data_IF_867532157655
#
_entry.id   IF_867532157655
#
_cell.length_a   1.000
_cell.length_b   1.000
_cell.length_c   1.000
_cell.angle_alpha   90.00
_cell.angle_beta   90.00
_cell.angle_gamma   90.00
#
_symmetry.space_group_name_H-M   'P 1'
#
loop_
_entity.id
_entity.type
_entity.pdbx_description
1 polymer ?
#
# COMPACT_ATOMS: atom_id res chain seq x y z
N UNK A 1 1.74 12.69 12.37
CA UNK A 1 2.75 12.72 11.23
C UNK A 1 1.94 12.72 9.91
N UNK A 2 1.59 13.32 8.73
CA UNK A 2 0.98 13.10 7.80
C UNK A 2 1.59 12.63 6.49
N UNK A 3 0.92 11.86 5.71
CA UNK A 3 1.60 11.33 4.37
C UNK A 3 1.13 11.80 3.41
N UNK A 4 2.36 12.79 2.78
CA UNK A 4 1.95 13.59 1.46
C UNK A 4 0.86 12.47 0.23
N UNK A 5 -0.04 13.51 -0.23
CA UNK A 5 -0.64 12.92 -1.45
C UNK A 5 -2.51 12.06 -0.25
N UNK A 6 -2.16 11.84 0.64
CA UNK A 6 -3.01 11.26 1.22
C UNK A 6 -4.20 12.48 1.76
N UNK A 7 -5.32 12.75 1.21
CA UNK A 7 -5.96 13.34 2.04
C UNK A 7 -7.16 13.23 2.62
N UNK A 8 -7.42 14.08 3.72
CA UNK A 8 -8.25 13.65 5.00
C UNK A 8 -9.26 12.19 4.70
N UNK A 9 -9.89 13.01 3.51
CA UNK A 9 -11.05 11.67 3.30
C UNK A 9 -10.94 10.41 2.88
N UNK A 10 -9.45 10.43 1.88
CA UNK A 10 -8.94 8.84 1.92
C UNK A 10 -8.11 8.58 2.76
N UNK A 11 -8.04 9.24 3.86
CA UNK A 11 -7.04 8.98 4.92
C UNK A 11 -8.20 7.87 5.82
N UNK A 12 -9.71 8.38 6.03
CA UNK A 12 -10.59 7.74 6.39
C UNK A 12 -11.16 6.56 5.93
N UNK A 13 -11.40 6.61 4.79
CA UNK A 13 -11.47 5.40 4.25
C UNK A 13 -10.98 4.32 4.01
N UNK A 14 -9.69 4.62 4.10
CA UNK A 14 -8.80 3.56 4.41
C UNK A 14 -8.14 2.91 5.82
N UNK A 15 -8.47 3.94 6.62
CA UNK A 15 -8.94 3.31 7.99
C UNK A 15 -10.29 2.63 8.33
N UNK A 16 -10.95 3.12 7.73
CA UNK A 16 -12.67 2.09 8.07
C UNK A 16 -12.66 0.89 6.91
N UNK A 17 -11.63 0.60 5.70
CA UNK A 17 -11.43 -0.36 5.94
C UNK A 17 -10.31 -1.52 6.04
N UNK A 18 -9.47 -1.05 6.30
CA UNK A 18 -8.54 -1.59 7.30
C UNK A 18 -9.02 -2.23 8.70
N UNK A 19 -9.51 -1.36 9.52
CA UNK A 19 -9.48 -1.46 11.01
C UNK A 19 -9.40 -1.61 11.82
N UNK A 20 -8.76 -3.23 11.60
CA UNK A 20 -7.54 -4.02 12.61
C UNK A 20 -6.18 -4.12 12.34
N UNK A 21 -5.19 -3.36 12.09
CA UNK A 21 -4.43 -3.38 11.41
C UNK A 21 -3.23 -4.59 12.20
N UNK A 22 -3.70 -5.37 13.23
CA UNK A 22 -3.20 -6.36 13.96
C UNK A 22 -3.16 -7.43 13.03
N UNK A 23 -4.02 -7.68 12.31
CA UNK A 23 -4.35 -8.39 11.30
C UNK A 23 -3.52 -9.19 10.47
N UNK A 24 -2.71 -8.18 9.97
CA UNK A 24 -1.54 -8.27 8.73
C UNK A 24 -0.29 -8.49 9.85
N UNK A 25 0.24 -9.77 9.68
CA UNK A 25 1.70 -9.76 10.23
C UNK A 25 2.73 -9.17 9.48
N UNK A 26 2.39 -9.42 8.25
CA UNK A 26 3.88 -8.91 6.96
C UNK A 26 3.23 -8.13 6.19
N UNK A 27 4.55 -7.03 5.80
CA UNK A 27 3.78 -5.87 4.79
C UNK A 27 3.14 -6.91 3.41
N UNK A 28 4.06 -7.60 3.00
CA UNK A 28 2.91 -8.35 1.91
C UNK A 28 1.57 -9.22 1.64
N UNK A 29 1.06 -9.21 3.06
CA UNK A 29 -0.26 -9.81 3.38
C UNK A 29 -1.24 -8.43 3.08
N UNK A 30 -0.53 -7.34 3.93
CA UNK A 30 -1.14 -6.38 3.44
C UNK A 30 -1.29 -5.54 2.28
N UNK A 31 -0.53 -5.96 0.91
CA UNK A 31 -0.24 -5.56 -0.10
C UNK A 31 -1.12 -6.43 -1.32
N UNK A 32 -1.23 -7.74 -0.73
CA UNK A 32 -2.32 -8.81 -1.06
C UNK A 32 -3.77 -8.26 -0.50
N UNK A 33 -3.76 -7.64 0.22
CA UNK A 33 -5.43 -7.34 0.76
C UNK A 33 -5.88 -6.13 0.11
N UNK A 34 -4.99 -5.29 -0.37
CA UNK A 34 -5.13 -3.97 -0.69
C UNK A 34 -5.59 -4.56 -2.54
N UNK A 35 -4.76 -5.46 -3.06
CA UNK A 35 -4.78 -5.72 -4.40
C UNK A 35 -4.05 -5.35 -5.37
N UNK A 36 -2.65 -5.13 -4.88
CA UNK A 36 -1.53 -4.51 -5.11
C UNK A 36 -0.08 -4.91 -5.61
N UNK A 37 -0.61 -6.24 -5.28
CA UNK A 37 -0.22 -7.21 -5.73
C UNK A 37 -0.64 -8.43 -6.70
N UNK A 38 0.05 -8.57 -8.02
CA UNK A 38 -0.78 -10.22 -8.18
C UNK A 38 0.30 -10.78 -7.91
N UNK A 39 -0.56 -12.26 -7.22
CA UNK A 39 0.02 -13.31 -6.99
C UNK A 39 0.11 -14.63 -7.84
N UNK A 40 1.15 -14.40 -9.09
CA UNK A 40 1.20 -15.49 -10.00
C UNK A 40 1.72 -16.49 -9.10
N UNK A 41 0.93 -17.88 -9.02
CA UNK A 41 0.99 -18.86 -9.19
C UNK A 41 1.96 -19.66 -9.97
N UNK A 42 3.32 -19.74 -9.94
CA UNK A 42 4.21 -20.93 -10.23
C UNK A 42 4.20 -21.94 -10.04
N UNK A 43 3.88 -23.20 -10.36
CA UNK A 43 4.46 -24.01 -9.97
C UNK A 43 4.81 -25.15 -11.39
N UNK A 44 6.17 -25.26 -11.62
CA UNK A 44 6.72 -25.85 -12.34
C UNK A 44 6.89 -24.85 -14.18
N UNK A 45 7.78 -25.66 -15.11
CA UNK A 45 8.08 -24.67 -16.16
C UNK A 45 7.37 -24.46 -17.10
N UNK A 46 6.10 -24.91 -17.30
CA UNK A 46 5.08 -24.95 -18.32
C UNK A 46 3.76 -24.16 -17.78
N UNK A 47 3.11 -24.53 -17.12
CA UNK A 47 1.59 -23.95 -16.62
C UNK A 47 0.91 -22.61 -15.86
N UNK A 48 0.88 -21.81 -16.04
CA UNK A 48 0.10 -20.83 -15.43
C UNK A 48 -1.69 -21.24 -15.61
N UNK A 49 -1.57 -22.01 -14.35
CA UNK A 49 -3.24 -22.54 -13.97
C UNK A 49 -4.05 -21.31 -13.79
N UNK A 50 -3.97 -20.19 -12.61
CA UNK A 50 -4.99 -19.21 -12.22
C UNK A 50 -4.41 -18.54 -11.56
N UNK A 51 -4.78 -17.37 -11.64
CA UNK A 51 -4.94 -15.86 -11.41
C UNK A 51 -5.53 -16.04 -9.84
N UNK A 52 -5.75 -16.67 -8.70
CA UNK A 52 -6.02 -16.75 -7.59
C UNK A 52 -6.22 -14.94 -7.10
N UNK A 53 -6.60 -14.23 -7.15
CA UNK A 53 -6.23 -12.95 -6.69
C UNK A 53 -6.73 -13.06 -5.02
N UNK A 54 -6.04 -13.20 -4.34
CA UNK A 54 -6.38 -12.47 -2.71
C UNK A 54 -7.66 -11.85 -2.23
N UNK A 55 -8.83 -12.64 -2.30
CA UNK A 55 -9.87 -11.26 -1.86
C UNK A 55 -9.44 -10.80 -1.18
N UNK A 56 -9.94 -9.57 -1.45
CA UNK A 56 -9.90 -8.10 -0.60
C UNK A 56 -11.23 -6.88 -1.46
N UNK A 57 -10.98 -5.97 -0.96
CA UNK A 57 -12.36 -5.26 -1.42
C UNK A 57 -11.28 -3.88 -2.80
N UNK A 58 -12.00 -4.58 -3.94
CA UNK A 58 -11.04 -3.92 -4.77
C UNK A 58 -11.27 -2.38 -4.85
N UNK A 59 -11.81 -1.71 -3.86
CA UNK A 59 -11.60 0.16 -3.92
C UNK A 59 -10.83 0.30 -2.92
N UNK A 60 -10.00 -0.80 -2.28
CA UNK A 60 -8.57 -0.14 -1.74
C UNK A 60 -7.54 0.23 -2.70
N UNK A 61 -7.66 -1.03 -3.83
CA UNK A 61 -6.28 -0.55 -4.52
C UNK A 61 -6.85 1.10 -5.78
N UNK A 62 -7.83 1.01 -6.09
CA UNK A 62 -7.82 2.23 -6.42
C UNK A 62 -7.75 3.69 -5.98
N UNK A 63 -8.16 3.44 -4.26
CA UNK A 63 -7.23 4.74 -3.33
C UNK A 63 -6.31 4.86 -3.14
N UNK A 64 -5.58 3.75 -3.28
CA UNK A 64 -3.99 3.58 -3.20
C UNK A 64 -3.19 4.59 -4.66
N UNK A 65 -3.26 4.30 -5.60
CA UNK A 65 -3.39 4.68 -6.73
C UNK A 65 -3.93 5.82 -6.93
N UNK A 66 -4.86 6.66 -6.46
CA UNK A 66 -5.23 8.31 -6.44
C UNK A 66 -4.53 8.88 -5.63
N UNK A 67 -3.72 7.95 -4.41
CA UNK A 67 -2.88 8.60 -3.71
C UNK A 67 -1.48 8.72 -3.94
N UNK A 68 -0.85 7.55 -5.24
CA UNK A 68 -0.04 8.03 -5.61
C UNK A 68 0.02 8.79 -6.84
N UNK A 69 -1.25 9.13 -7.55
CA UNK A 69 -0.86 10.11 -8.40
C UNK A 69 -1.05 11.83 -8.02
N UNK A 70 -1.59 11.61 -7.03
CA UNK A 70 -1.57 13.34 -5.95
C UNK A 70 -0.39 13.29 -5.34
N UNK A 71 0.76 12.36 -5.30
CA UNK A 71 1.99 12.59 -4.69
C UNK A 71 2.70 12.56 -5.93
N UNK A 72 2.56 12.45 -6.95
CA UNK A 72 3.67 12.62 -8.18
C UNK A 72 3.10 13.92 -8.55
N UNK A 73 2.33 14.66 -8.05
CA UNK A 73 1.80 16.15 -8.55
C UNK A 73 2.49 16.80 -7.66
N UNK A 74 2.69 16.74 -6.64
CA UNK A 74 3.83 17.48 -5.21
C UNK A 74 4.97 16.69 -5.80
N UNK A 75 5.62 18.10 -5.23
CA UNK A 75 7.29 17.66 -4.98
C UNK A 75 7.32 17.52 -3.81
N UNK A 76 7.47 15.98 -3.56
CA UNK A 76 8.13 15.39 -2.15
C UNK A 76 8.86 14.20 -2.39
N UNK A 77 9.74 13.51 -1.19
CA UNK A 77 10.53 12.43 -1.23
C UNK A 77 10.03 11.13 -1.89
N UNK A 78 8.43 11.25 -2.13
CA UNK A 78 7.75 10.25 -3.03
C UNK A 78 8.18 10.56 -4.52
N UNK A 79 8.19 11.59 -4.71
CA UNK A 79 8.20 11.38 -6.27
C UNK A 79 9.66 10.88 -6.65
N UNK A 80 10.48 11.64 -5.74
CA UNK A 80 12.02 11.56 -6.19
C UNK A 80 12.03 10.09 -5.94
N UNK A 81 11.61 9.12 -5.54
CA UNK A 81 11.63 7.59 -5.27
C UNK A 81 10.90 6.71 -6.61
N UNK A 82 9.72 7.83 -7.01
CA UNK A 82 9.43 7.39 -8.33
C UNK A 82 10.48 7.98 -9.88
N UNK A 83 10.95 8.55 -9.47
CA UNK A 83 11.99 9.23 -10.41
C UNK A 83 13.25 7.82 -10.42
N UNK A 84 13.93 7.72 -9.01
CA UNK A 84 14.51 6.71 -9.31
C UNK A 84 14.22 5.34 -9.40
N UNK A 85 12.66 5.14 -9.33
CA UNK A 85 12.30 3.80 -10.39
C UNK A 85 12.74 3.81 -11.99
N UNK A 86 12.10 4.95 -12.13
CA UNK A 86 12.24 5.60 -14.05
C UNK A 86 13.62 5.42 -14.40
N UNK A 87 14.68 5.85 -13.69
CA UNK A 87 16.11 5.92 -13.71
C UNK A 87 16.45 4.16 -13.79
N UNK A 88 15.90 3.25 -13.16
CA UNK A 88 16.06 2.36 -13.12
C UNK A 88 15.41 1.56 -14.34
N UNK A 89 15.11 2.38 -14.80
CA UNK A 89 14.20 1.83 -16.39
C UNK A 89 12.94 0.76 -16.25
N UNK A 90 12.56 1.47 -15.23
CA UNK A 90 11.02 0.48 -14.74
C UNK A 90 10.11 1.18 -15.85
N UNK A 91 9.00 0.20 -16.10
CA UNK A 91 7.57 0.94 -16.80
C UNK A 91 7.03 1.69 -15.96
N UNK A 92 6.53 2.83 -16.54
CA UNK A 92 5.85 3.95 -15.69
C UNK A 92 4.57 3.49 -15.22
N UNK A 93 3.88 2.07 -15.50
CA UNK A 93 2.83 1.54 -15.00
C UNK A 93 3.09 0.78 -13.44
N UNK A 94 4.49 -0.32 -13.55
CA UNK A 94 5.05 -0.19 -12.63
C UNK A 94 5.83 0.37 -11.46
N UNK A 95 6.13 1.72 -11.59
CA UNK A 95 6.67 2.63 -11.03
C UNK A 95 5.76 3.24 -10.06
N UNK A 96 4.39 3.36 -11.03
CA UNK A 96 3.26 4.27 -10.02
C UNK A 96 2.77 2.53 -8.72
N UNK A 97 3.15 1.16 -9.31
CA UNK A 97 2.64 -0.10 -8.37
C UNK A 97 3.44 0.08 -7.42
N UNK A 98 4.52 0.65 -7.34
CA UNK A 98 5.97 0.66 -6.62
C UNK A 98 5.58 1.08 -5.31
N UNK A 99 5.58 2.71 -6.05
CA UNK A 99 4.99 3.77 -5.45
C UNK A 99 3.90 3.40 -4.13
N UNK A 100 2.68 2.89 -4.72
CA UNK A 100 1.51 2.83 -3.97
C UNK A 100 1.50 1.93 -2.96
N UNK A 101 2.74 0.44 -3.12
CA UNK A 101 3.26 -0.04 -2.45
C UNK A 101 4.10 0.55 -1.11
N UNK A 102 4.60 1.54 -1.40
CA UNK A 102 5.56 2.51 -0.57
C UNK A 102 4.34 3.13 0.32
N UNK A 103 3.60 3.79 -0.16
CA UNK A 103 2.36 4.58 0.48
C UNK A 103 1.70 3.44 1.19
N UNK A 104 1.34 2.50 1.11
CA UNK A 104 0.69 1.12 1.47
C UNK A 104 1.39 0.86 2.90
N UNK A 105 2.34 0.80 2.42
CA UNK A 105 3.53 -0.01 3.69
C UNK A 105 3.84 1.05 4.83
N UNK A 106 3.76 2.13 4.77
CA UNK A 106 3.83 3.55 5.28
C UNK A 106 2.40 3.92 6.56
N UNK A 107 1.51 3.50 5.66
CA UNK A 107 -0.36 3.55 5.87
C UNK A 107 -0.35 2.77 7.03
N UNK A 108 0.32 0.96 6.96
CA UNK A 108 -0.05 0.13 8.19
C UNK A 108 0.93 0.61 9.23
N UNK A 109 2.33 0.82 9.01
CA UNK A 109 3.29 1.40 10.10
C UNK A 109 2.67 2.40 11.21
N UNK A 110 2.22 3.45 10.50
CA UNK A 110 1.70 4.27 11.36
C UNK A 110 0.29 3.99 12.53
N UNK A 111 -0.37 2.78 11.24
CA UNK A 111 -1.56 2.59 12.18
C UNK A 111 -0.93 1.62 13.30
N UNK A 112 0.06 0.51 12.98
CA UNK A 112 0.40 -0.23 14.26
C UNK A 112 0.90 0.41 15.10
N UNK A 113 2.00 1.95 15.06
CA UNK A 113 2.35 2.47 15.73
C UNK A 113 1.53 2.85 16.90
N UNK A 114 0.66 3.94 16.33
CA UNK A 114 -0.43 4.42 17.21
C UNK A 114 -1.24 3.56 17.74
N UNK A 115 -1.64 1.98 18.10
CA UNK A 115 -2.41 1.37 18.34
C UNK A 115 -1.13 0.85 19.97
N UNK A 116 -0.05 0.59 19.57
CA UNK A 116 0.88 0.40 20.42
C UNK A 116 1.17 1.41 22.01
N UNK A 117 1.06 2.87 20.96
CA UNK A 117 1.21 4.05 22.14
C UNK A 117 0.04 4.15 22.92
N UNK A 118 -1.16 3.60 22.19
CA UNK A 118 -2.49 3.96 23.11
C UNK A 118 -2.65 2.97 24.11
N UNK A 119 -2.18 1.68 23.89
CA UNK A 119 -2.02 0.43 25.08
C UNK A 119 -1.37 0.49 26.01
N UNK A 120 0.04 1.25 25.36
CA UNK A 120 0.96 1.93 26.97
C UNK A 120 0.27 3.01 27.71
N UNK A 121 -0.22 3.88 26.89
CA UNK A 121 -1.11 4.87 27.98
C UNK A 121 -2.43 4.26 28.58
N UNK A 122 -2.93 3.26 28.16
CA UNK A 122 -4.13 2.99 29.15
C UNK A 122 -3.74 2.08 30.40
N UNK A 123 -2.27 1.61 29.99
CA UNK A 123 -1.67 0.57 31.00
C UNK A 123 -1.29 1.28 32.38
N UNK A 124 -1.01 2.90 32.35
CA UNK A 124 -0.70 3.78 33.83
C UNK A 124 -1.90 4.77 33.97
#
# INVERSE_FOLDING_TARGET
MTIPGISIVRSNIITAIVCQPERFKNKHQFWGYCMLVRHIQELGVEKIYGNKRVHGPQRAARYFYWCAESAMRTETTLRDYHDALRAKGTSAKDAKVALARKIASLTLNLLKTTIHTTTITRSI
#
